data_IF_695106890357
#
_entry.id   IF_695106890357
#
_cell.length_a   1.000
_cell.length_b   1.000
_cell.length_c   1.000
_cell.angle_alpha   90.00
_cell.angle_beta   90.00
_cell.angle_gamma   90.00
#
_symmetry.space_group_name_H-M   'P 1'
#
loop_
_entity.id
_entity.type
_entity.pdbx_description
1 polymer ?
#
# COMPACT_ATOMS: atom_id res chain seq x y z
N UNK A 1 -4.05 -20.78 -17.70
CA UNK A 1 -3.23 -20.09 -17.13
C UNK A 1 -4.00 -19.07 -15.85
N UNK A 2 -3.64 -19.48 -14.80
CA UNK A 2 -4.78 -18.92 -13.52
C UNK A 2 -3.39 -18.31 -12.12
N UNK A 3 -3.98 -17.18 -11.71
CA UNK A 3 -3.30 -16.57 -10.62
C UNK A 3 -1.95 -15.34 -11.36
N UNK A 4 -2.92 -14.58 -12.07
CA UNK A 4 -2.62 -12.80 -12.26
C UNK A 4 -2.37 -11.99 -10.91
N UNK A 5 -1.51 -12.16 -10.05
CA UNK A 5 -0.99 -11.26 -8.75
C UNK A 5 -1.45 -9.39 -9.37
N UNK A 6 -2.40 -8.96 -8.39
CA UNK A 6 -1.86 -7.35 -8.44
C UNK A 6 -1.08 -6.89 -7.61
N UNK A 7 -0.65 -5.72 -8.39
CA UNK A 7 0.49 -4.72 -7.49
C UNK A 7 -0.45 -3.39 -7.64
N UNK A 8 -0.51 -2.66 -6.24
CA UNK A 8 -0.92 -1.51 -6.02
C UNK A 8 0.61 -0.63 -6.15
N UNK A 9 0.28 0.41 -6.47
CA UNK A 9 1.71 1.94 -5.75
C UNK A 9 1.28 2.76 -6.68
N UNK A 10 1.14 3.78 -5.71
CA UNK A 10 1.07 5.16 -5.66
C UNK A 10 0.08 5.61 -4.41
N UNK A 11 -0.06 6.68 -3.83
CA UNK A 11 -0.89 6.56 -2.96
C UNK A 11 -1.43 6.21 -1.32
N UNK A 12 -0.36 5.08 -1.79
CA UNK A 12 -0.70 4.46 -0.19
C UNK A 12 0.38 5.11 0.98
N UNK A 13 -0.22 5.80 1.72
CA UNK A 13 0.64 6.67 2.99
C UNK A 13 0.28 6.53 4.27
N UNK A 14 -0.99 5.38 4.80
CA UNK A 14 -0.92 5.30 5.80
C UNK A 14 -1.41 3.28 6.14
N UNK A 15 -1.81 3.44 7.17
CA UNK A 15 -1.96 2.07 7.59
C UNK A 15 -3.50 1.63 7.04
N UNK A 16 -4.09 2.72 6.92
CA UNK A 16 -5.82 2.26 6.72
C UNK A 16 -5.70 2.28 5.09
N UNK A 17 -5.03 2.75 4.01
CA UNK A 17 -5.25 2.73 2.46
C UNK A 17 -3.97 1.63 2.29
N UNK A 18 -3.28 0.99 3.01
CA UNK A 18 -2.61 -0.44 2.84
C UNK A 18 -3.72 -1.61 2.54
N UNK A 19 -4.80 -1.55 3.90
CA UNK A 19 -5.56 -1.85 4.53
C UNK A 19 -6.66 -2.04 2.85
N UNK A 20 -6.94 -1.08 2.77
CA UNK A 20 -8.31 -1.01 1.56
C UNK A 20 -7.31 -1.69 0.38
N UNK A 21 -6.54 -1.28 -0.20
CA UNK A 21 -5.94 -2.29 -1.36
C UNK A 21 -5.85 -3.41 -1.50
N UNK A 22 -5.10 -3.78 0.15
CA UNK A 22 -5.42 -5.38 0.01
C UNK A 22 -6.72 -6.08 0.31
N UNK A 23 -7.61 -5.38 0.76
CA UNK A 23 -9.27 -5.46 0.55
C UNK A 23 -9.41 -5.82 -0.75
N UNK A 24 -9.20 -4.58 -1.48
CA UNK A 24 -9.26 -4.67 -2.97
C UNK A 24 -8.92 -5.86 -3.62
N UNK A 25 -7.99 -6.34 -3.42
CA UNK A 25 -6.94 -8.08 -3.84
C UNK A 25 -5.70 -7.85 -4.63
N UNK A 26 -5.30 -7.03 -3.92
CA UNK A 26 -3.67 -6.19 -4.03
C UNK A 26 -2.88 -7.20 -3.54
N UNK A 27 -1.94 -7.87 -3.99
CA UNK A 27 -1.45 -9.32 -3.43
C UNK A 27 -0.09 -8.68 -3.38
N UNK A 28 0.09 -7.36 -3.81
CA UNK A 28 1.62 -6.88 -3.32
C UNK A 28 1.47 -5.34 -3.17
N UNK A 29 1.98 -4.49 -2.19
CA UNK A 29 1.74 -2.96 -2.10
C UNK A 29 3.59 -2.22 -2.29
N UNK A 30 3.26 -1.09 -3.32
CA UNK A 30 4.14 -0.67 -3.35
C UNK A 30 4.10 1.03 -2.67
N UNK A 31 4.87 1.31 -1.76
CA UNK A 31 4.70 2.38 -0.84
C UNK A 31 6.29 3.12 -0.28
N UNK A 32 6.78 4.23 -0.75
CA UNK A 32 7.79 5.08 -0.76
C UNK A 32 7.84 5.22 0.92
N UNK A 33 6.93 5.17 1.41
CA UNK A 33 6.44 5.09 2.67
C UNK A 33 6.70 3.93 3.91
N UNK A 34 6.51 2.70 3.08
CA UNK A 34 6.57 1.33 3.65
C UNK A 34 6.91 1.13 5.04
N UNK A 35 8.08 1.71 5.60
CA UNK A 35 8.71 1.71 6.97
C UNK A 35 7.68 2.68 8.09
N UNK A 36 6.85 3.41 7.65
CA UNK A 36 6.19 4.50 8.38
C UNK A 36 4.61 3.87 8.62
N UNK A 37 4.46 3.48 7.70
CA UNK A 37 2.88 2.66 7.41
C UNK A 37 3.18 1.25 8.23
N UNK A 38 4.24 0.40 8.01
CA UNK A 38 4.66 -0.75 9.28
C UNK A 38 4.50 -0.19 10.72
N UNK A 39 4.86 1.24 10.86
CA UNK A 39 4.90 1.64 12.24
C UNK A 39 3.89 1.83 12.77
N UNK A 40 2.63 1.93 11.88
CA UNK A 40 1.09 2.96 12.20
C UNK A 40 1.44 4.27 12.16
N UNK A 41 2.44 4.91 11.89
CA UNK A 41 2.60 6.06 11.38
C UNK A 41 1.89 6.78 9.77
N UNK A 42 1.82 8.17 9.53
CA UNK A 42 0.90 8.70 8.40
C UNK A 42 2.62 9.14 7.85
N UNK A 43 2.24 9.22 6.57
CA UNK A 43 3.77 9.24 5.31
C UNK A 43 2.90 10.80 5.45
N UNK A 44 3.58 12.37 5.63
CA UNK A 44 3.02 13.27 5.34
C UNK A 44 4.73 13.28 4.20
N UNK A 45 4.00 13.54 2.72
CA UNK A 45 4.96 13.81 1.56
C UNK A 45 4.41 14.37 0.60
N UNK A 46 5.39 15.67 0.49
CA UNK A 46 4.96 16.92 -0.18
C UNK A 46 5.25 16.51 -1.47
N UNK A 47 4.51 15.78 -2.64
CA UNK A 47 4.75 15.23 -3.76
C UNK A 47 3.81 16.21 -4.95
#
# INVERSE_FOLDING_TARGET
GADVEVKASGGVRNLEDFNKMVEAGATRIGASAGVQIMQGLEADSDY
#
